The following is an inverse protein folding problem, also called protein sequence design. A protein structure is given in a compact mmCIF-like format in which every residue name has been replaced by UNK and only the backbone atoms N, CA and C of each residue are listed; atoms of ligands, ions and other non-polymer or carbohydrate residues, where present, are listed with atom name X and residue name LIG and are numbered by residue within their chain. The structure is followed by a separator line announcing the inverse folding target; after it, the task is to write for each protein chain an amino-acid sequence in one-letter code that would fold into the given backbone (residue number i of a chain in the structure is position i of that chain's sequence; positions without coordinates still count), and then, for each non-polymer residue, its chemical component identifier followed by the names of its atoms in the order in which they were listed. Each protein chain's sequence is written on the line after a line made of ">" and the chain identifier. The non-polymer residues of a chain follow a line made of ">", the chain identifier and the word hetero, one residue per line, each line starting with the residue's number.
data_IF_513406461897
#
_entry.id   IF_513406461897
#
_cell.length_a   1.000
_cell.length_b   1.000
_cell.length_c   1.000
_cell.angle_alpha   90.00
_cell.angle_beta   90.00
_cell.angle_gamma   90.00
#
_symmetry.space_group_name_H-M   'P 1'
#
loop_
_entity.id
_entity.type
_entity.pdbx_description
1 polymer ?
#
# COMPACT_ATOMS: atom_id res chain seq x y z
N UNK A 1 -15.35 -25.13 -5.22
CA UNK A 1 -14.21 -25.79 -5.57
C UNK A 1 -13.65 -25.06 -6.99
N UNK A 2 -14.11 -25.73 -8.02
CA UNK A 2 -13.31 -24.60 -9.46
C UNK A 2 -13.75 -22.84 -9.75
N UNK A 3 -14.98 -22.85 -9.32
CA UNK A 3 -14.94 -21.11 -9.29
C UNK A 3 -13.84 -20.18 -8.21
N UNK A 4 -14.03 -21.04 -7.12
CA UNK A 4 -12.68 -20.47 -6.03
C UNK A 4 -11.08 -20.02 -6.38
N UNK A 5 -11.14 -21.71 -7.30
CA UNK A 5 -9.52 -21.87 -7.82
C UNK A 5 -9.47 -20.91 -9.35
N UNK A 6 -10.56 -20.39 -9.79
CA UNK A 6 -10.35 -19.77 -11.13
C UNK A 6 -10.25 -18.32 -10.50
N UNK A 7 -11.30 -17.51 -9.37
CA UNK A 7 -10.93 -16.41 -9.12
C UNK A 7 -9.72 -16.04 -8.47
N UNK A 8 -8.94 -17.46 -7.56
CA UNK A 8 -7.38 -17.12 -7.06
C UNK A 8 -6.86 -16.80 -8.35
N UNK A 9 -6.65 -17.52 -9.46
CA UNK A 9 -6.07 -17.47 -10.42
C UNK A 9 -5.76 -16.16 -11.27
N UNK A 10 -7.08 -15.50 -11.64
CA UNK A 10 -7.10 -14.12 -11.96
C UNK A 10 -6.88 -13.48 -10.76
N UNK A 11 -6.95 -13.37 -9.50
CA UNK A 11 -6.60 -12.43 -8.45
C UNK A 11 -4.97 -12.21 -8.83
N UNK A 12 -4.34 -13.35 -8.97
CA UNK A 12 -2.32 -13.89 -8.91
C UNK A 12 -2.05 -12.98 -10.68
N UNK A 13 -3.28 -13.19 -11.09
CA UNK A 13 -2.75 -13.01 -12.63
C UNK A 13 -3.21 -11.13 -12.44
N UNK A 14 -4.14 -10.51 -11.94
CA UNK A 14 -4.08 -9.22 -11.37
C UNK A 14 -3.43 -8.39 -10.63
N UNK A 15 -2.48 -9.16 -9.61
CA UNK A 15 -1.57 -8.89 -8.68
C UNK A 15 -0.65 -8.64 -9.46
N UNK A 16 -0.27 -9.75 -10.60
CA UNK A 16 1.61 -9.60 -11.26
C UNK A 16 0.87 -8.63 -12.69
N UNK A 17 -0.14 -8.18 -12.99
CA UNK A 17 -0.14 -6.70 -13.61
C UNK A 17 -0.26 -5.60 -12.96
N UNK A 18 -0.91 -5.57 -11.46
CA UNK A 18 -0.89 -4.54 -10.71
C UNK A 18 1.18 -4.06 -10.66
N UNK A 19 1.94 -5.23 -10.13
CA UNK A 19 3.56 -4.96 -9.84
C UNK A 19 3.61 -4.36 -10.87
N UNK A 20 3.53 -4.98 -12.70
CA UNK A 20 3.95 -4.20 -13.48
C UNK A 20 3.57 -2.80 -13.85
N UNK A 21 2.40 -2.27 -13.52
CA UNK A 21 2.03 -1.04 -13.09
C UNK A 21 3.06 -0.21 -12.06
N UNK A 22 3.22 -0.89 -10.80
CA UNK A 22 4.09 -0.45 -9.66
C UNK A 22 4.93 0.23 -10.83
N UNK A 23 6.11 -0.94 -11.49
CA UNK A 23 6.82 -0.70 -12.41
C UNK A 23 7.17 0.64 -13.66
N UNK A 24 5.91 0.87 -14.11
CA UNK A 24 5.40 1.70 -14.60
C UNK A 24 4.54 1.82 -16.32
N UNK A 25 4.09 0.58 -15.95
CA UNK A 25 3.30 -0.74 -17.33
C UNK A 25 1.76 -0.31 -17.52
N UNK A 26 1.45 0.69 -17.85
CA UNK A 26 0.27 1.48 -17.91
C UNK A 26 -0.64 0.98 -18.42
N UNK A 27 -0.52 -0.03 -19.24
CA UNK A 27 -1.65 -0.71 -19.89
C UNK A 27 -1.44 -1.64 -18.82
N UNK A 28 -0.77 -2.42 -18.13
CA UNK A 28 -1.12 -3.51 -17.02
C UNK A 28 -1.94 -2.72 -15.89
N UNK A 29 -1.36 -1.77 -15.80
CA UNK A 29 -2.70 -1.26 -14.86
C UNK A 29 -3.94 -0.18 -15.15
N UNK A 30 -4.38 -0.90 -16.53
CA UNK A 30 -5.49 -0.86 -17.38
C UNK A 30 -6.04 -2.12 -16.62
N UNK A 31 -5.53 -3.14 -17.31
CA UNK A 31 -5.93 -4.57 -17.17
C UNK A 31 -6.29 -5.20 -15.79
N UNK A 32 -5.42 -4.66 -14.93
CA UNK A 32 -5.33 -5.21 -13.30
C UNK A 32 -6.72 -4.18 -12.83
N UNK A 33 -7.20 -3.38 -12.87
CA UNK A 33 -7.73 -2.59 -12.34
C UNK A 33 -9.64 -3.05 -13.19
N UNK A 34 -9.30 -3.64 -14.70
CA UNK A 34 -10.15 -4.20 -15.10
C UNK A 34 -10.60 -5.74 -14.58
N UNK A 35 -9.56 -6.11 -14.20
CA UNK A 35 -9.86 -7.92 -13.74
C UNK A 35 -10.37 -7.38 -12.24
N UNK A 36 -9.71 -6.85 -11.04
CA UNK A 36 -9.86 -6.65 -9.70
C UNK A 36 -11.52 -6.21 -9.96
N UNK A 37 -12.15 -5.12 -10.45
CA UNK A 37 -13.48 -4.94 -10.90
C UNK A 37 -14.34 -5.85 -10.55
N UNK A 38 -13.75 -7.08 -11.43
CA UNK A 38 -14.52 -8.09 -11.72
C UNK A 38 -14.84 -9.37 -10.47
N UNK A 39 -13.48 -8.85 -10.24
CA UNK A 39 -13.13 -9.58 -8.89
C UNK A 39 -14.36 -9.02 -7.84
N UNK A 40 -13.81 -7.77 -7.44
CA UNK A 40 -14.71 -7.46 -6.74
C UNK A 40 -16.54 -7.50 -6.77
N UNK A 41 -16.45 -7.06 -7.50
CA UNK A 41 -18.27 -7.41 -7.96
C UNK A 41 -18.42 -8.96 -7.49
N UNK A 42 -17.89 -10.47 -7.54
CA UNK A 42 -17.87 -11.60 -7.54
C UNK A 42 -17.46 -11.78 -5.93
N UNK A 43 -16.62 -11.30 -5.83
CA UNK A 43 -15.96 -11.36 -4.08
C UNK A 43 -15.91 -9.95 -3.44
N UNK A 44 -17.29 -9.47 -3.02
CA UNK A 44 -17.33 -7.54 -2.15
C UNK A 44 -16.64 -7.77 -1.44
N UNK A 45 -16.58 -8.51 -0.28
CA UNK A 45 -16.03 -8.60 0.74
C UNK A 45 -14.80 -8.80 1.29
N UNK A 46 -13.99 -9.54 -0.15
CA UNK A 46 -12.58 -10.19 -0.09
C UNK A 46 -11.72 -8.73 -0.22
N UNK A 47 -10.87 -8.37 1.05
CA UNK A 47 -10.30 -7.42 1.31
C UNK A 47 -9.08 -7.10 0.45
N UNK A 48 -8.32 -8.33 -0.01
CA UNK A 48 -7.15 -7.96 -0.50
C UNK A 48 -7.89 -7.50 -2.33
N UNK A 49 -8.75 -8.13 -2.68
CA UNK A 49 -9.39 -8.12 -3.96
C UNK A 49 -9.65 -6.03 -3.68
N UNK A 50 -10.20 -5.90 -2.99
CA UNK A 50 -10.32 -4.17 -2.57
C UNK A 50 -9.11 -3.44 -2.46
N UNK A 51 -7.97 -4.00 -2.05
CA UNK A 51 -7.00 -3.45 -1.72
C UNK A 51 -6.45 -2.83 -2.81
N UNK A 52 -6.19 -4.06 -3.64
CA UNK A 52 -5.21 -3.79 -5.40
C UNK A 52 -6.77 -2.96 -5.65
N UNK A 53 -7.69 -3.16 -5.83
CA UNK A 53 -8.43 -2.48 -6.89
C UNK A 53 -8.06 -0.88 -6.18
N UNK A 54 -8.03 -0.46 -5.19
CA UNK A 54 -7.86 0.67 -4.72
C UNK A 54 -6.55 0.93 -5.34
N UNK A 55 -5.52 0.66 -4.81
CA UNK A 55 -4.35 0.67 -5.42
C UNK A 55 -4.58 0.93 -6.82
N UNK A 56 -4.72 0.22 -7.85
CA UNK A 56 -5.06 0.39 -9.10
C UNK A 56 -5.76 1.81 -9.44
N UNK A 57 -6.95 2.00 -8.58
CA UNK A 57 -7.33 3.20 -9.06
C UNK A 57 -6.00 4.74 -8.85
N UNK A 58 -5.14 4.52 -7.66
CA UNK A 58 -4.19 5.63 -7.66
C UNK A 58 -3.47 5.33 -9.00
N UNK A 59 -3.05 4.06 -9.58
CA UNK A 59 -2.21 4.14 -10.05
C UNK A 59 -2.85 4.74 -11.94
N UNK A 60 -4.18 4.84 -11.76
CA UNK A 60 -4.76 5.40 -13.21
C UNK A 60 -4.84 6.71 -12.79
N UNK A 61 -4.65 6.98 -11.65
CA UNK A 61 -4.69 8.58 -11.24
C UNK A 61 -3.47 9.54 -11.61
N UNK A 62 -2.06 8.37 -11.25
CA UNK A 62 -0.75 8.51 -11.93
C UNK A 62 -0.81 9.48 -13.58
N UNK A 63 -1.27 8.22 -14.27
CA UNK A 63 -0.96 7.83 -15.46
C UNK A 63 -1.65 8.95 -16.31
N UNK A 64 -3.00 9.47 -15.75
CA UNK A 64 -3.94 10.72 -16.05
C UNK A 64 -3.18 11.20 -17.23
N UNK A 65 -3.70 12.17 -17.92
CA UNK A 65 -3.39 13.24 -18.76
C UNK A 65 -3.94 14.52 -17.81
N UNK A 66 -4.92 14.54 -17.45
CA UNK A 66 -5.91 15.88 -16.95
C UNK A 66 -5.60 15.75 -15.21
N UNK A 67 -5.35 16.72 -14.60
CA UNK A 67 -5.43 17.47 -13.29
C UNK A 67 -6.13 16.57 -12.72
N UNK A 68 -7.53 17.22 -12.89
CA UNK A 68 -8.90 16.99 -11.66
C UNK A 68 -9.09 15.52 -12.23
N UNK A 69 -8.84 14.79 -13.39
CA UNK A 69 -8.99 13.22 -13.32
C UNK A 69 -7.88 12.20 -12.21
N UNK A 70 -6.85 13.12 -12.35
CA UNK A 70 -5.46 12.44 -10.84
C UNK A 70 -6.39 12.47 -9.54
N UNK A 71 -7.00 13.48 -9.19
CA UNK A 71 -7.07 13.81 -7.90
C UNK A 71 -8.17 12.94 -7.64
N UNK A 72 -9.20 13.25 -8.63
CA UNK A 72 -10.25 12.46 -8.38
C UNK A 72 -10.02 10.75 -8.24
N UNK A 73 -9.02 10.17 -9.31
CA UNK A 73 -8.87 8.80 -8.71
C UNK A 73 -8.12 8.24 -7.74
N UNK A 74 -7.10 9.55 -7.27
CA UNK A 74 -6.49 9.37 -5.80
C UNK A 74 -7.22 9.07 -4.60
N UNK A 75 -8.85 10.03 -4.61
CA UNK A 75 -9.31 10.03 -3.45
C UNK A 75 -10.17 8.93 -3.56
N UNK A 76 -10.46 8.35 -4.78
CA UNK A 76 -11.60 7.09 -5.00
C UNK A 76 -10.57 6.23 -4.64
N UNK A 77 -9.45 5.79 -5.08
CA UNK A 77 -8.70 4.44 -4.68
C UNK A 77 -7.65 4.55 -2.71
N UNK A 78 -8.28 5.74 -2.36
CA UNK A 78 -7.91 5.73 -1.02
C UNK A 78 -9.14 6.02 -0.07
N UNK A 79 -10.15 6.04 -0.61
CA UNK A 79 -11.85 5.41 -0.04
C UNK A 79 -11.64 3.81 -0.25
N UNK A 80 -11.10 3.02 -0.96
CA UNK A 80 -11.29 1.89 -1.02
C UNK A 80 -10.87 1.23 -0.70
N UNK A 81 -8.93 2.07 -0.23
CA UNK A 81 -8.08 1.54 0.80
C UNK A 81 -8.30 1.62 1.89
N UNK A 82 -9.19 2.60 2.75
CA UNK A 82 -9.53 2.19 4.02
C UNK A 82 -11.01 1.50 4.13
N UNK A 83 -12.07 1.24 2.95
CA UNK A 83 -12.66 0.58 3.08
C UNK A 83 -11.79 -1.04 3.16
N UNK A 84 -10.70 -1.43 2.41
CA UNK A 84 -10.26 -2.52 3.07
C UNK A 84 -9.34 -2.90 3.95
N UNK A 85 -8.73 -2.03 4.82
CA UNK A 85 -8.28 -2.17 6.20
C UNK A 85 -9.70 -2.01 6.67
N UNK A 86 -10.88 -1.64 6.84
CA UNK A 86 -11.90 -1.81 7.66
C UNK A 86 -12.87 -3.51 7.48
N UNK A 87 -12.53 -3.95 6.51
CA UNK A 87 -12.59 -5.32 5.88
C UNK A 87 -11.68 -6.04 6.98
N UNK A 88 -10.45 -6.18 6.57
CA UNK A 88 -9.41 -6.57 6.91
C UNK A 88 -8.24 -5.96 8.01
N UNK A 89 -8.48 -5.44 9.18
CA UNK A 89 -7.32 -4.78 9.31
C UNK A 89 -5.99 -5.49 9.65
N UNK A 90 -5.84 -6.58 9.62
CA UNK A 90 -4.64 -7.41 10.21
C UNK A 90 -3.80 -7.92 9.26
N UNK A 91 -4.34 -7.76 7.57
CA UNK A 91 -3.47 -8.44 6.62
C UNK A 91 -2.33 -6.93 6.44
N UNK A 92 -1.41 -7.65 6.24
CA UNK A 92 0.28 -7.35 6.11
C UNK A 92 0.12 -6.37 4.67
N UNK A 93 -0.44 -6.80 4.05
CA UNK A 93 -0.41 -6.66 2.30
C UNK A 93 -1.33 -5.50 2.55
N UNK A 94 -2.12 -5.47 2.91
CA UNK A 94 -3.28 -3.94 2.81
C UNK A 94 -2.05 -2.79 3.47
N UNK A 95 -2.14 -2.91 4.56
CA UNK A 95 -1.38 -1.71 5.59
C UNK A 95 0.09 -1.32 4.38
N UNK A 96 0.59 -2.56 3.37
CA UNK A 96 2.09 -1.87 2.44
C UNK A 96 1.36 -0.86 1.74
N UNK A 97 0.28 -2.21 0.54
CA UNK A 97 -0.57 -1.00 0.39
C UNK A 97 -0.62 0.45 0.56
N UNK A 98 -1.82 0.60 1.12
CA UNK A 98 -1.89 1.77 1.92
C UNK A 98 -1.09 2.77 2.60
N UNK A 99 -0.22 2.01 3.63
CA UNK A 99 0.79 3.27 3.79
C UNK A 99 1.65 3.97 2.66
N UNK A 100 1.93 3.06 1.68
CA UNK A 100 2.85 3.45 0.61
C UNK A 100 2.51 3.96 -0.31
N UNK A 101 1.12 4.42 -0.88
CA UNK A 101 0.24 5.37 -1.30
C UNK A 101 -0.09 6.46 -0.56
N UNK A 102 -0.45 6.25 0.34
CA UNK A 102 -0.57 7.66 1.47
C UNK A 102 0.41 8.88 1.39
N UNK A 103 2.10 7.40 1.62
CA UNK A 103 3.45 8.34 1.74
C UNK A 103 3.63 9.19 0.60
N UNK A 104 3.11 8.94 -1.01
CA UNK A 104 3.71 9.10 -2.28
C UNK A 104 2.46 10.57 -2.83
N UNK A 105 1.38 10.69 -2.06
CA UNK A 105 0.21 11.30 -1.85
C UNK A 105 0.48 12.31 -1.92
N UNK A 106 0.27 13.86 -2.40
CA UNK A 106 0.83 15.43 -1.61
C UNK A 106 0.61 15.69 -0.72
N UNK A 107 1.05 15.82 0.71
CA UNK A 107 0.34 15.93 1.60
C UNK A 107 -0.49 17.25 2.03
N UNK A 108 0.04 18.41 1.23
CA UNK A 108 -1.06 19.41 0.95
C UNK A 108 -2.28 19.57 0.61
N UNK A 109 -2.75 18.04 0.16
CA UNK A 109 -3.97 18.43 -0.77
C UNK A 109 -4.81 16.91 0.18
N UNK A 110 -4.44 15.90 0.20
CA UNK A 110 -4.28 14.69 0.47
C UNK A 110 -4.52 14.35 2.42
N UNK A 111 -3.57 15.53 3.12
CA UNK A 111 -3.55 14.85 4.35
C UNK A 111 -3.48 13.23 4.86
N UNK A 112 -2.55 12.53 4.23
CA UNK A 112 -2.44 11.32 4.42
C UNK A 112 -1.42 10.88 5.04
N UNK A 113 -0.11 11.56 5.60
CA UNK A 113 0.65 10.91 6.44
C UNK A 113 0.70 10.64 7.79
N UNK A 114 -0.58 10.96 7.97
CA UNK A 114 -1.09 10.03 9.53
C UNK A 114 -1.01 8.78 8.74
N UNK A 115 -1.93 8.48 8.29
CA UNK A 115 -2.60 7.08 7.61
C UNK A 115 -1.25 6.39 7.31
N UNK A 116 -0.41 6.83 6.60
CA UNK A 116 1.33 6.47 6.37
C UNK A 116 1.72 5.95 7.80
N UNK A 117 1.77 6.58 8.83
CA UNK A 117 2.33 6.48 9.67
C UNK A 117 1.99 5.64 10.48
N UNK A 118 0.02 5.24 10.34
CA UNK A 118 -0.34 4.09 11.25
C UNK A 118 0.12 3.10 10.54
N UNK A 119 0.06 2.95 9.25
CA UNK A 119 -0.03 1.57 9.01
C UNK A 119 1.75 0.91 9.02
N UNK A 120 2.72 1.82 8.76
CA UNK A 120 4.38 1.59 9.03
C UNK A 120 4.40 1.15 10.63
N UNK A 121 3.68 2.21 10.99
CA UNK A 121 3.72 1.72 12.66
C UNK A 121 3.38 0.21 13.27
N UNK A 122 1.92 0.24 12.52
CA UNK A 122 1.36 -1.37 12.75
C UNK A 122 2.48 -2.24 12.55
N UNK A 123 2.74 -2.21 10.99
CA UNK A 123 3.41 -3.35 10.30
C UNK A 123 4.81 -3.92 11.70
N UNK A 124 5.34 -2.20 11.87
CA UNK A 124 6.60 -2.26 12.81
C UNK A 124 6.72 -3.15 13.99
N UNK A 125 5.13 -2.77 15.00
CA UNK A 125 5.18 -3.72 16.29
C UNK A 125 4.75 -5.04 16.00
N UNK A 126 3.90 -5.24 14.93
CA UNK A 126 4.02 -6.73 14.22
C UNK A 126 5.29 -7.64 14.42
N UNK A 127 6.24 -7.03 13.40
CA UNK A 127 7.75 -7.32 13.46
C UNK A 127 8.03 -7.77 14.76
N UNK A 128 8.00 -6.83 15.40
CA UNK A 128 8.65 -6.58 16.86
C UNK A 128 8.25 -8.07 17.75
N UNK A 129 6.42 -8.40 17.53
CA UNK A 129 6.21 -9.20 18.27
C UNK A 129 6.58 -10.65 17.60
N UNK A 130 7.28 -10.49 16.31
CA UNK A 130 7.19 -11.94 15.70
C UNK A 130 8.56 -11.06 13.88
N UNK A 131 9.60 -11.29 14.30
CA UNK A 131 10.53 -11.17 13.52
C UNK A 131 10.36 -11.96 12.01
N UNK A 132 9.89 -12.53 11.96
CA UNK A 132 9.22 -13.30 10.32
C UNK A 132 8.51 -13.01 9.56
N UNK A 133 7.60 -11.63 10.58
CA UNK A 133 6.61 -10.91 9.58
C UNK A 133 6.56 -10.29 8.95
N UNK A 134 8.04 -9.04 8.89
CA UNK A 134 8.78 -8.85 7.63
C UNK A 134 9.78 -9.31 7.23
N UNK A 135 10.18 -8.89 5.93
CA UNK A 135 11.28 -9.56 5.32
C UNK A 135 12.34 -8.07 5.67
N UNK A 136 13.86 -8.81 5.64
CA UNK A 136 14.70 -7.71 5.98
C UNK A 136 14.77 -6.68 4.70
N UNK A 137 14.38 -6.62 3.57
CA UNK A 137 14.12 -5.71 2.72
C UNK A 137 12.71 -4.92 3.03
N UNK A 138 11.94 -5.33 3.79
CA UNK A 138 10.79 -4.58 4.13
C UNK A 138 10.86 -4.07 5.27
N UNK A 139 11.60 -4.34 6.19
CA UNK A 139 11.81 -3.73 7.65
C UNK A 139 12.92 -2.31 7.12
N UNK A 140 13.69 -2.24 6.72
CA UNK A 140 14.13 -1.64 5.94
C UNK A 140 13.44 -0.75 5.26
N UNK A 141 12.80 -0.29 4.30
CA UNK A 141 11.54 0.16 3.19
C UNK A 141 11.05 0.51 4.45
N UNK A 142 10.02 -0.20 5.29
CA UNK A 142 9.04 0.58 6.48
C UNK A 142 9.38 1.74 7.21
N UNK A 143 10.75 1.43 7.82
CA UNK A 143 11.66 2.49 8.76
C UNK A 143 12.20 3.53 8.05
N UNK A 144 12.16 3.16 6.92
CA UNK A 144 12.61 4.54 5.82
C UNK A 144 11.23 5.38 5.71
N UNK A 145 10.37 4.52 5.43
CA UNK A 145 9.28 5.36 5.05
C UNK A 145 8.37 6.05 5.86
N UNK A 146 8.46 5.53 7.02
CA UNK A 146 8.17 5.74 8.26
C UNK A 146 8.90 7.10 8.42
N UNK A 147 10.13 7.37 8.93
CA UNK A 147 10.26 8.47 8.83
C UNK A 147 10.47 9.43 7.96
N UNK A 148 10.12 9.04 6.40
CA UNK A 148 9.22 10.52 5.58
C UNK A 148 8.06 10.92 6.07
N UNK A 149 7.27 10.05 6.20
CA UNK A 149 6.14 10.00 6.77
C UNK A 149 5.93 10.97 7.67
N UNK A 150 7.02 11.17 9.28
CA UNK A 150 7.26 11.65 10.12
C UNK A 150 7.31 12.69 9.43
N UNK A 151 8.34 13.50 8.73
CA UNK A 151 8.45 14.69 8.17
C UNK A 151 7.45 15.03 7.23
N UNK A 152 6.88 14.60 6.79
CA UNK A 152 5.51 15.31 6.16
C UNK A 152 4.45 15.30 7.06
N UNK A 153 4.65 14.70 8.06
CA UNK A 153 3.51 15.41 9.05
C UNK A 153 3.88 16.54 10.04
N UNK A 154 5.07 16.99 9.69
CA UNK A 154 5.78 17.96 10.51
C UNK A 154 6.33 17.71 12.10
N UNK A 155 6.80 16.46 11.90
CA UNK A 155 7.41 15.76 13.07
C UNK A 155 8.93 15.05 13.10
N UNK A 156 9.42 16.51 13.03
CA UNK A 156 11.08 16.23 12.39
C UNK A 156 11.70 15.11 13.47
N UNK A 157 11.40 15.38 14.80
CA UNK A 157 12.32 14.64 15.64
C UNK A 157 11.49 12.87 15.55
N UNK A 158 10.38 12.79 15.70
CA UNK A 158 10.36 11.04 14.87
C UNK A 158 10.76 10.62 13.83
N UNK A 159 10.98 11.49 12.92
CA UNK A 159 11.13 10.81 11.91
C UNK A 159 12.84 10.19 12.17
N UNK A 160 13.69 11.63 12.98
CA UNK A 160 14.85 10.96 13.47
C UNK A 160 15.12 10.03 14.18
N UNK A 161 14.24 9.66 15.28
CA UNK A 161 13.82 8.39 15.95
C UNK A 161 13.54 7.35 15.13
N UNK A 162 13.26 7.49 13.84
CA UNK A 162 12.92 6.48 13.26
C UNK A 162 14.16 6.03 12.38
N UNK A 163 14.77 6.61 11.34
CA UNK A 163 16.33 6.70 11.12
C UNK A 163 17.48 5.56 12.27
N UNK A 164 17.09 6.30 12.95
CA UNK A 164 17.71 5.61 14.44
C UNK A 164 17.65 4.26 14.82
N UNK A 165 16.53 3.67 14.45
CA UNK A 165 15.92 3.04 14.86
C UNK A 165 16.51 2.00 13.77
N UNK A 166 16.38 2.31 11.91
CA UNK A 166 16.97 1.68 11.08
C UNK A 166 18.40 1.45 11.70
N UNK A 167 18.77 2.60 12.24
CA UNK A 167 20.49 2.69 11.64
C UNK A 167 21.07 1.02 12.94
N UNK A 168 20.21 0.99 13.75
CA UNK A 168 20.92 0.02 14.91
C UNK A 168 20.25 -1.58 14.53
N UNK A 169 18.94 -1.31 13.55
CA UNK A 169 18.69 -2.84 13.32
C UNK A 169 19.67 -3.20 12.39
N UNK A 170 20.14 -2.41 11.53
CA UNK A 170 21.16 -2.40 10.18
C UNK A 170 22.51 -3.15 11.05
N UNK A 171 23.03 -2.66 12.13
CA UNK A 171 24.02 -2.84 12.58
C UNK A 171 24.02 -4.25 13.25
N UNK A 172 23.10 -4.46 13.75
CA UNK A 172 22.68 -6.20 14.87
C UNK A 172 22.47 -6.93 13.14
N UNK A 173 21.91 -6.65 12.21
CA UNK A 173 21.87 -7.66 11.00
C UNK A 173 22.85 -8.34 10.48
N UNK A 174 24.44 -6.92 10.27
CA UNK A 174 25.76 -7.34 9.84
C UNK A 174 26.89 -7.86 11.33
N UNK A 175 26.10 -8.37 12.44
CA UNK A 175 27.14 -8.67 13.11
C UNK A 175 26.39 -10.01 13.68
#
# INVERSE_FOLDING_TARGET
>A
MAVQSAHMNQFEKARTLHNKGVDGDKNAVIKANEMLLKLREAEPDDALIEAYYGSTLVLLGRDAVKILDRADKAEEGLDVLNRAVSLDSNLKEIRLLRGNICLRLPESFFHSSETAIEDFTFLLDRYEENSSYLTQKQVREVLRNLSEAYQNAGKPDKAVAALQRLDKWERKKKS
#
